data_IF_510886976776
#
_entry.id   IF_510886976776
#
_cell.length_a   1.000
_cell.length_b   1.000
_cell.length_c   1.000
_cell.angle_alpha   90.00
_cell.angle_beta   90.00
_cell.angle_gamma   90.00
#
_symmetry.space_group_name_H-M   'P 1'
#
loop_
_entity.id
_entity.type
_entity.pdbx_description
1 polymer ?
#
# COMPACT_ATOMS: atom_id res chain seq x y z
N UNK A 1 -7.13 7.96 7.73
CA UNK A 1 -7.47 7.74 6.20
C UNK A 1 -7.89 8.86 5.93
N UNK A 2 -8.83 8.88 4.46
CA UNK A 2 -9.55 10.59 4.43
C UNK A 2 -10.95 10.20 4.01
N UNK A 3 -11.62 10.58 4.17
CA UNK A 3 -13.36 9.95 4.02
C UNK A 3 -14.33 11.21 4.05
N UNK A 4 -15.66 11.00 3.24
CA UNK A 4 -16.55 12.13 3.68
C UNK A 4 -16.48 13.27 4.89
N UNK A 5 -16.69 12.32 5.75
CA UNK A 5 -16.70 12.27 7.57
C UNK A 5 -15.30 13.20 7.84
N UNK A 6 -14.39 13.67 7.30
CA UNK A 6 -13.12 14.18 7.91
C UNK A 6 -12.14 13.08 7.94
N UNK A 7 -11.16 13.12 8.36
CA UNK A 7 -9.84 12.55 8.84
C UNK A 7 -9.83 11.26 9.96
N UNK A 8 -9.48 9.90 10.23
CA UNK A 8 -9.62 9.17 11.14
C UNK A 8 -8.67 8.57 10.65
N UNK A 9 -7.95 7.82 12.48
CA UNK A 9 -7.53 6.62 12.05
C UNK A 9 -7.90 5.22 12.28
N UNK A 10 -8.00 4.83 11.26
CA UNK A 10 -8.81 3.13 10.65
C UNK A 10 -7.76 2.30 10.32
N UNK A 11 -8.39 0.79 10.18
CA UNK A 11 -7.80 -0.01 9.40
C UNK A 11 -7.96 0.03 8.25
N UNK A 12 -6.91 -0.19 6.99
CA UNK A 12 -6.88 0.07 5.58
C UNK A 12 -7.03 -1.49 5.34
N UNK A 13 -6.84 -2.44 6.15
CA UNK A 13 -5.85 -3.70 5.53
C UNK A 13 -7.22 -4.82 4.74
N UNK A 14 -6.93 -5.68 3.88
CA UNK A 14 -8.45 -5.80 3.50
C UNK A 14 -9.31 -5.03 2.43
N UNK A 15 -9.40 -3.65 2.55
CA UNK A 15 -9.77 -2.73 2.03
C UNK A 15 -8.89 -1.55 0.97
N UNK A 16 -8.07 -0.85 0.94
CA UNK A 16 -7.26 -0.47 0.48
C UNK A 16 -5.51 -0.60 0.84
N UNK A 17 -5.31 -1.00 1.23
CA UNK A 17 -3.85 -1.61 1.45
C UNK A 17 -3.65 -2.12 -0.41
N UNK A 18 -2.47 -1.84 -1.05
CA UNK A 18 -1.83 -2.13 -2.21
C UNK A 18 -0.77 -2.46 -1.84
N UNK A 19 0.40 -2.78 -2.75
CA UNK A 19 1.91 -3.16 -2.92
C UNK A 19 2.58 -1.67 -2.94
N UNK A 20 1.85 -0.88 -3.36
CA UNK A 20 2.18 0.68 -2.97
C UNK A 20 2.83 1.34 -1.50
N UNK A 21 1.72 0.72 -0.71
CA UNK A 21 1.26 0.72 0.74
C UNK A 21 3.17 0.36 1.42
N UNK A 22 3.97 -0.07 0.80
CA UNK A 22 4.98 -0.91 1.16
C UNK A 22 6.20 -0.50 0.44
N UNK A 23 5.95 0.37 -0.89
CA UNK A 23 7.08 1.33 -1.03
C UNK A 23 7.52 2.10 -0.13
N UNK A 24 8.82 2.99 -0.21
CA UNK A 24 9.76 4.03 0.49
C UNK A 24 8.88 5.18 0.61
N UNK A 25 7.23 5.30 1.75
CA UNK A 25 6.51 6.70 2.05
C UNK A 25 7.79 7.78 1.99
N UNK A 26 8.93 7.67 2.21
CA UNK A 26 10.19 9.09 2.72
C UNK A 26 9.73 9.66 0.66
N UNK A 27 9.94 9.29 0.15
CA UNK A 27 9.87 9.37 -1.63
C UNK A 27 8.57 10.58 -2.14
N UNK A 28 7.52 10.42 -1.13
CA UNK A 28 6.17 11.33 -1.33
C UNK A 28 6.33 12.60 -0.40
N UNK A 29 5.36 13.23 -0.40
CA UNK A 29 5.04 14.40 0.32
C UNK A 29 4.67 14.14 2.06
N UNK A 30 4.83 14.77 3.22
CA UNK A 30 4.83 14.65 4.22
C UNK A 30 3.48 14.26 4.36
N UNK A 31 2.54 15.12 4.07
CA UNK A 31 1.18 14.49 3.81
C UNK A 31 0.20 13.23 3.42
N UNK A 32 1.17 12.81 2.37
CA UNK A 32 0.73 11.85 1.33
C UNK A 32 0.46 10.38 1.99
N UNK A 33 0.91 10.49 3.33
CA UNK A 33 0.74 9.04 4.17
C UNK A 33 -0.29 8.53 4.26
N UNK A 34 -0.95 8.46 3.52
CA UNK A 34 -2.94 8.15 3.95
C UNK A 34 -3.52 7.52 3.05
N UNK A 35 -4.49 7.15 3.13
CA UNK A 35 -5.50 6.42 2.48
C UNK A 35 -6.56 7.30 2.22
N UNK A 36 -6.95 7.40 0.66
CA UNK A 36 -8.38 8.09 0.46
C UNK A 36 -9.18 7.37 0.12
N UNK A 37 -10.48 7.25 1.31
CA UNK A 37 -11.72 6.47 0.51
C UNK A 37 -12.13 6.94 -0.36
N UNK A 38 -12.68 6.17 -1.63
CA UNK A 38 -12.99 6.42 -2.94
C UNK A 38 -14.51 6.05 -3.53
N UNK A 39 -14.68 4.99 -2.59
CA UNK A 39 -16.03 4.56 -3.01
C UNK A 39 -16.52 3.30 -2.09
N UNK A 40 -17.86 2.48 -1.86
CA UNK A 40 -18.19 1.36 -1.38
C UNK A 40 -18.26 0.36 -2.05
N UNK A 41 -17.61 -0.66 -2.30
CA UNK A 41 -17.94 -1.83 -2.80
C UNK A 41 -18.94 -3.04 -2.43
N UNK A 42 -20.06 -2.86 -2.94
CA UNK A 42 -21.50 -3.57 -2.62
C UNK A 42 -21.00 -5.41 -2.42
N UNK A 43 -20.08 -5.80 -2.96
CA UNK A 43 -19.81 -7.08 -3.09
C UNK A 43 -18.89 -7.34 -2.05
N UNK A 44 -18.02 -6.68 -1.71
CA UNK A 44 -17.34 -6.87 -0.29
C UNK A 44 -17.68 -6.48 1.12
N UNK A 45 -19.09 -5.44 1.25
CA UNK A 45 -19.73 -4.96 2.09
C UNK A 45 -18.77 -3.50 2.86
N UNK A 46 -18.06 -3.14 1.78
CA UNK A 46 -16.93 -2.53 2.72
C UNK A 46 -15.93 -1.32 1.08
N UNK A 47 -15.63 -0.01 2.07
CA UNK A 47 -15.29 1.14 1.90
C UNK A 47 -13.96 0.30 1.41
N UNK A 48 -13.59 0.95 -0.27
CA UNK A 48 -12.15 0.40 -0.57
C UNK A 48 -11.51 2.52 -1.28
N UNK A 49 -10.40 2.32 -1.22
CA UNK A 49 -9.41 3.59 -1.27
C UNK A 49 -8.15 2.93 -1.47
N UNK A 50 -7.39 4.39 -1.40
CA UNK A 50 -6.16 4.03 -2.06
C UNK A 50 -5.17 5.17 -1.94
N UNK A 51 -3.76 4.54 -1.23
CA UNK A 51 -2.87 5.49 -0.95
C UNK A 51 -3.25 6.99 -1.40
N UNK A 52 -2.73 7.89 -0.82
CA UNK A 52 -2.66 9.33 -1.93
C UNK A 52 -1.15 9.30 -2.24
N UNK A 53 -1.68 10.12 -3.61
CA UNK A 53 -0.32 10.59 -4.46
C UNK A 53 0.77 8.95 -4.82
N UNK A 54 0.02 7.70 -4.86
CA UNK A 54 0.71 6.79 -5.44
C UNK A 54 2.06 6.36 -6.12
N UNK A 55 1.05 7.40 -7.62
CA UNK A 55 2.33 7.29 -8.47
C UNK A 55 3.83 8.03 -8.01
N UNK A 56 3.59 9.13 -7.15
CA UNK A 56 4.98 9.75 -6.55
C UNK A 56 6.03 8.68 -5.78
N UNK A 57 5.28 7.46 -5.34
CA UNK A 57 6.24 6.39 -4.39
C UNK A 57 6.85 5.68 -5.63
N UNK A 58 5.98 4.87 -6.34
CA UNK A 58 6.42 4.26 -7.57
C UNK A 58 7.38 5.17 -8.20
N UNK A 59 7.20 5.98 -8.75
CA UNK A 59 8.72 7.03 -9.36
C UNK A 59 9.71 6.96 -8.66
N UNK A 60 9.65 7.72 -7.30
CA UNK A 60 10.35 7.47 -5.83
C UNK A 60 11.01 6.27 -6.34
N UNK A 61 10.27 5.10 -6.07
CA UNK A 61 10.82 3.60 -6.18
C UNK A 61 11.92 3.23 -7.66
N UNK A 62 11.54 3.58 -8.90
CA UNK A 62 12.08 3.35 -9.48
C UNK A 62 13.39 4.08 -9.99
N UNK A 63 13.40 5.61 -9.55
CA UNK A 63 14.81 6.13 -9.75
C UNK A 63 15.81 5.58 -8.79
N UNK A 64 15.61 5.11 -7.79
CA UNK A 64 16.39 4.86 -6.76
C UNK A 64 16.60 3.34 -7.11
N UNK A 65 15.86 2.40 -7.76
CA UNK A 65 16.17 1.18 -8.46
C UNK A 65 17.45 1.64 -9.19
N UNK A 66 16.97 2.94 -10.26
CA UNK A 66 17.75 3.01 -11.54
C UNK A 66 19.01 3.08 -10.85
N UNK A 67 19.62 3.98 -9.74
CA UNK A 67 20.92 4.27 -9.35
C UNK A 67 21.53 3.38 -8.05
N UNK A 68 20.54 2.00 -8.13
CA UNK A 68 20.77 0.95 -7.29
C UNK A 68 20.94 1.11 -5.81
N UNK A 69 20.53 2.23 -5.46
CA UNK A 69 20.81 3.07 -3.66
C UNK A 69 19.01 2.72 -3.00
N UNK A 70 18.22 1.82 -3.57
CA UNK A 70 16.65 1.27 -2.99
C UNK A 70 17.04 0.46 -2.29
N UNK A 71 16.94 0.64 -0.67
CA UNK A 71 16.60 -0.41 0.25
C UNK A 71 15.93 -1.31 -0.17
N UNK A 72 15.79 -2.45 -0.14
CA UNK A 72 14.74 -3.50 -1.01
C UNK A 72 14.39 -4.24 -0.05
N UNK A 73 14.44 -4.23 1.73
CA UNK A 73 14.60 -5.10 2.74
C UNK A 73 13.11 -5.34 3.07
N UNK A 74 12.57 -4.03 3.14
CA UNK A 74 10.63 -4.17 3.28
C UNK A 74 10.23 -4.68 1.90
N UNK A 75 10.18 -4.88 1.45
CA UNK A 75 9.72 -5.49 -0.21
C UNK A 75 10.27 -7.15 -0.24
N UNK A 76 11.58 -7.45 0.48
CA UNK A 76 12.07 -9.11 0.93
C UNK A 76 10.76 -9.10 1.92
N UNK A 77 10.55 -8.68 2.79
CA UNK A 77 10.29 -9.07 3.76
C UNK A 77 8.28 -9.35 3.19
N UNK A 78 7.42 -8.36 2.32
CA UNK A 78 6.43 -7.92 1.82
C UNK A 78 6.40 -9.73 0.93
N UNK A 79 7.64 -10.03 0.08
CA UNK A 79 7.56 -11.35 -0.83
C UNK A 79 7.58 -12.59 -0.11
N UNK A 80 8.63 -12.35 1.38
CA UNK A 80 8.67 -13.94 2.27
C UNK A 80 6.98 -13.36 2.15
N UNK A 81 6.73 -12.74 2.97
CA UNK A 81 4.95 -13.22 3.64
C UNK A 81 4.19 -13.80 2.61
N UNK A 82 4.03 -12.89 1.73
CA UNK A 82 2.95 -13.67 0.40
C UNK A 82 3.20 -14.59 -0.13
N UNK A 83 4.98 -15.39 -0.03
CA UNK A 83 5.03 -16.41 -0.91
C UNK A 83 4.53 -18.07 0.33
N UNK A 84 4.96 -17.11 1.50
CA UNK A 84 4.38 -18.51 2.42
C UNK A 84 3.17 -18.38 2.65
N UNK A 85 2.32 -17.55 2.85
CA UNK A 85 0.50 -17.55 2.66
C UNK A 85 0.04 -17.92 1.57
N UNK A 86 0.82 -17.94 0.05
CA UNK A 86 0.37 -18.77 -0.85
C UNK A 86 0.83 -20.58 -0.73
N UNK A 87 1.96 -20.63 -0.36
CA UNK A 87 2.60 -22.06 -0.02
C UNK A 87 1.57 -22.70 1.13
N UNK A 88 1.41 -21.92 2.36
CA UNK A 88 0.47 -22.61 3.15
C UNK A 88 -1.10 -23.51 2.46
N UNK A 89 -1.53 -22.73 1.21
CA UNK A 89 -2.82 -22.41 1.14
C UNK A 89 -2.82 -23.40 -0.19
N UNK A 90 -1.52 -24.04 -0.99
CA UNK A 90 -1.29 -24.91 -1.35
C UNK A 90 -1.52 -26.39 -1.04
N UNK A 91 -0.79 -26.44 0.22
CA UNK A 91 -0.85 -27.62 0.78
C UNK A 91 -1.75 -27.67 1.46
N UNK A 92 -3.05 -28.71 1.28
CA UNK A 92 -4.58 -29.28 1.76
C UNK A 92 -4.18 -29.81 3.14
#
# INVERSE_FOLDING_TARGET
>A
TLGPSGEFAEDVNGRAVAIECFLDLAFGPREARTVRWTGFNKHLQAYQGELVAKQRYVDGFFRHIAKGDYDLTKLHLLWTHILRACAAEAIP
#
